data_IF_041361034250
#
_entry.id   IF_041361034250
#
_cell.length_a   1.000
_cell.length_b   1.000
_cell.length_c   1.000
_cell.angle_alpha   90.00
_cell.angle_beta   90.00
_cell.angle_gamma   90.00
#
_symmetry.space_group_name_H-M   'P 1'
#
loop_
_entity.id
_entity.type
_entity.pdbx_description
1 polymer ?
#
# COMPACT_ATOMS: atom_id res chain seq x y z
N UNK A 1 -13.49 0.15 50.84
CA UNK A 1 -13.49 1.62 49.92
C UNK A 1 -14.70 2.42 50.30
N UNK A 2 -14.89 3.61 50.48
CA UNK A 2 -16.22 3.74 50.54
C UNK A 2 -16.57 4.78 49.47
N UNK A 3 -17.77 4.45 49.09
CA UNK A 3 -18.47 4.80 47.59
C UNK A 3 -18.54 6.40 46.98
N UNK A 4 -17.91 7.45 48.02
CA UNK A 4 -17.61 8.86 47.89
C UNK A 4 -16.01 8.60 47.24
N UNK A 5 -15.40 7.80 48.03
CA UNK A 5 -14.20 8.16 47.22
C UNK A 5 -13.87 7.43 45.80
N UNK A 6 -14.61 6.40 45.03
CA UNK A 6 -14.60 5.59 43.85
C UNK A 6 -15.21 6.80 43.33
N UNK A 7 -16.17 7.76 43.54
CA UNK A 7 -16.85 8.76 42.43
C UNK A 7 -15.87 10.20 42.63
N UNK A 8 -15.07 10.49 43.71
CA UNK A 8 -13.98 11.61 43.10
C UNK A 8 -13.07 10.94 42.55
N UNK A 9 -12.59 9.76 42.57
CA UNK A 9 -11.42 9.22 41.33
C UNK A 9 -12.03 9.32 39.87
N UNK A 10 -13.15 8.83 39.62
CA UNK A 10 -13.77 8.92 38.39
C UNK A 10 -14.14 10.28 38.14
N UNK A 11 -14.09 11.51 38.82
CA UNK A 11 -14.77 12.60 38.28
C UNK A 11 -13.36 13.15 37.76
N UNK A 12 -12.18 13.06 38.73
CA UNK A 12 -10.67 13.60 37.71
C UNK A 12 -10.48 12.43 36.63
N UNK A 13 -10.59 11.48 36.67
CA UNK A 13 -10.39 10.41 35.09
C UNK A 13 -11.09 11.05 34.29
N UNK A 14 -12.13 11.47 33.97
CA UNK A 14 -12.78 12.16 33.27
C UNK A 14 -12.29 13.49 32.49
N UNK A 15 -11.67 14.23 33.47
CA UNK A 15 -11.52 15.28 33.38
C UNK A 15 -9.53 15.36 32.72
N UNK A 16 -9.04 14.84 33.11
CA UNK A 16 -7.82 14.27 32.50
C UNK A 16 -7.87 13.76 31.10
N UNK A 17 -9.07 13.10 30.89
CA UNK A 17 -9.44 12.29 29.57
C UNK A 17 -9.68 13.46 28.41
N UNK A 18 -10.59 14.26 29.42
CA UNK A 18 -11.15 15.31 28.31
C UNK A 18 -10.07 16.26 27.94
N UNK A 19 -8.73 16.72 29.03
CA UNK A 19 -8.24 17.71 28.59
C UNK A 19 -7.10 17.12 27.78
N UNK A 20 -6.80 16.38 27.78
CA UNK A 20 -6.28 15.37 26.87
C UNK A 20 -6.21 15.35 25.66
N UNK A 21 -7.89 15.21 25.70
CA UNK A 21 -8.69 15.00 23.81
C UNK A 21 -8.50 16.63 23.37
N UNK A 22 -8.61 17.95 24.22
CA UNK A 22 -8.38 18.94 23.34
C UNK A 22 -7.22 20.08 23.48
N UNK A 23 -6.36 19.62 24.41
CA UNK A 23 -4.77 20.00 23.71
C UNK A 23 -4.58 18.19 22.69
N UNK A 24 -3.88 18.90 21.63
CA UNK A 24 -3.27 18.13 20.48
C UNK A 24 -2.03 17.37 20.93
N UNK A 25 -2.13 16.65 22.12
CA UNK A 25 -0.71 15.96 22.50
C UNK A 25 -1.11 14.74 22.01
N UNK A 26 -0.07 14.08 21.20
CA UNK A 26 -0.16 12.58 20.56
C UNK A 26 0.20 11.75 22.44
N UNK A 27 -0.31 10.92 22.06
CA UNK A 27 0.14 10.02 23.74
C UNK A 27 1.48 9.47 23.69
N UNK A 28 2.32 10.11 24.64
CA UNK A 28 3.64 9.13 24.90
C UNK A 28 3.73 7.71 24.58
N UNK A 29 5.08 7.68 23.66
CA UNK A 29 4.92 5.85 23.09
C UNK A 29 5.45 5.33 24.48
N UNK A 30 5.63 6.04 25.61
CA UNK A 30 5.91 5.12 26.96
C UNK A 30 5.13 4.32 27.87
N UNK A 31 3.46 4.50 26.91
CA UNK A 31 2.58 3.74 27.71
C UNK A 31 2.19 2.14 26.99
N UNK A 32 2.66 1.61 26.12
CA UNK A 32 2.42 0.42 25.02
C UNK A 32 2.99 -0.32 25.75
N UNK A 33 4.85 -0.55 25.87
CA UNK A 33 5.36 -1.55 27.08
C UNK A 33 4.67 -2.33 27.81
N UNK A 34 3.91 -3.26 27.38
CA UNK A 34 3.46 -4.78 28.20
C UNK A 34 3.51 -5.68 27.08
N UNK A 35 4.62 -6.37 27.16
CA UNK A 35 5.10 -7.97 27.90
C UNK A 35 4.16 -8.55 26.01
N UNK A 36 4.96 -8.75 25.13
CA UNK A 36 5.82 -9.94 24.61
C UNK A 36 6.97 -9.85 24.63
N UNK A 37 7.55 -11.16 25.27
CA UNK A 37 9.37 -11.23 25.63
C UNK A 37 9.72 -10.92 24.09
N UNK A 38 10.72 -10.42 23.46
CA UNK A 38 11.88 -10.63 22.56
C UNK A 38 11.56 -11.64 21.40
N UNK A 39 11.73 -12.52 22.24
CA UNK A 39 12.13 -14.27 21.60
C UNK A 39 10.59 -14.52 20.99
N UNK A 40 9.33 -14.22 22.23
CA UNK A 40 7.74 -14.60 21.21
C UNK A 40 7.75 -14.15 20.16
N UNK A 41 7.90 -13.00 20.00
CA UNK A 41 7.56 -11.99 18.70
C UNK A 41 8.39 -12.69 17.31
N UNK A 42 10.16 -12.62 17.83
CA UNK A 42 10.60 -13.38 16.83
C UNK A 42 10.32 -14.66 15.90
N UNK A 43 10.12 -15.56 17.08
CA UNK A 43 9.69 -17.06 16.67
C UNK A 43 8.27 -17.46 15.71
N UNK A 44 7.78 -15.85 16.36
CA UNK A 44 6.41 -15.99 15.45
C UNK A 44 6.38 -15.05 14.11
N UNK A 45 7.03 -14.56 13.99
CA UNK A 45 7.55 -14.15 12.69
C UNK A 45 8.36 -15.11 11.85
N UNK A 46 9.12 -15.79 12.16
CA UNK A 46 9.97 -16.84 11.93
C UNK A 46 9.24 -18.08 11.45
N UNK A 47 8.14 -18.25 12.50
CA UNK A 47 6.57 -19.54 11.65
C UNK A 47 6.10 -18.90 11.15
N UNK A 48 5.44 -17.47 11.04
CA UNK A 48 4.84 -17.23 9.42
C UNK A 48 5.56 -17.09 8.26
N UNK A 49 6.77 -16.63 8.49
CA UNK A 49 7.64 -16.68 7.15
C UNK A 49 7.80 -18.34 6.76
N UNK A 50 7.96 -19.34 7.71
CA UNK A 50 8.01 -20.50 7.18
C UNK A 50 10.02 -20.55 6.95
N UNK A 51 10.75 -19.75 7.94
CA UNK A 51 11.97 -19.82 7.83
C UNK A 51 12.44 -19.31 9.37
N UNK A 52 13.65 -19.77 9.74
CA UNK A 52 14.34 -19.79 10.90
C UNK A 52 15.09 -18.11 10.39
N UNK A 53 14.83 -17.12 11.50
CA UNK A 53 15.90 -16.13 11.47
C UNK A 53 17.13 -15.45 12.29
N UNK A 54 18.33 -15.28 11.96
CA UNK A 54 18.95 -14.48 13.00
C UNK A 54 18.42 -12.87 13.79
N UNK A 55 17.68 -13.17 14.78
CA UNK A 55 17.32 -11.46 14.82
C UNK A 55 18.10 -10.97 16.32
N UNK A 56 18.73 -10.02 15.23
CA UNK A 56 19.60 -8.96 16.59
C UNK A 56 18.82 -7.98 16.83
N UNK A 57 18.40 -7.30 16.36
CA UNK A 57 17.59 -6.35 17.00
C UNK A 57 16.12 -6.17 16.60
N UNK A 58 15.48 -5.20 17.67
CA UNK A 58 14.21 -4.75 17.83
C UNK A 58 14.12 -3.25 17.82
N UNK A 59 13.28 -2.56 17.40
CA UNK A 59 13.22 -1.30 17.57
C UNK A 59 11.59 -0.69 17.05
N UNK A 60 11.19 -0.39 18.40
CA UNK A 60 9.82 0.34 18.42
C UNK A 60 9.80 1.14 17.50
N UNK A 61 8.89 2.09 16.20
CA UNK A 61 8.33 3.00 15.95
C UNK A 61 7.23 2.64 15.05
N UNK A 62 7.33 3.80 14.15
CA UNK A 62 5.78 4.17 13.59
C UNK A 62 5.62 3.61 12.07
N UNK A 63 4.62 3.42 11.35
CA UNK A 63 3.89 3.34 9.96
C UNK A 63 3.00 3.69 9.61
N UNK A 64 3.11 4.65 8.93
CA UNK A 64 1.97 5.66 8.43
C UNK A 64 1.54 5.69 9.99
N UNK A 65 -0.29 5.48 10.56
CA UNK A 65 -0.47 5.95 11.52
C UNK A 65 -0.38 5.13 12.79
N UNK A 66 0.04 3.80 12.35
CA UNK A 66 0.33 2.62 13.44
C UNK A 66 1.22 2.20 14.53
N UNK A 67 1.97 2.14 15.50
CA UNK A 67 2.25 1.91 16.55
C UNK A 67 3.58 0.51 15.77
N UNK A 68 4.18 0.37 15.61
CA UNK A 68 4.81 -0.98 14.89
C UNK A 68 6.28 -1.09 15.72
N UNK A 69 6.38 -2.77 15.36
CA UNK A 69 7.86 -3.20 16.21
C UNK A 69 8.83 -3.80 14.81
N UNK A 70 9.75 -2.86 14.26
CA UNK A 70 11.07 -3.25 13.43
C UNK A 70 11.91 -4.27 14.28
N UNK A 71 11.57 -5.59 13.08
CA UNK A 71 13.14 -6.72 13.52
C UNK A 71 13.95 -6.61 12.58
N UNK A 72 15.45 -6.40 13.12
CA UNK A 72 16.40 -6.36 12.05
C UNK A 72 17.39 -7.77 12.38
N UNK A 73 17.64 -8.27 11.53
CA UNK A 73 17.86 -9.42 11.61
C UNK A 73 19.09 -10.14 10.60
N UNK A 74 19.55 -11.01 10.12
CA UNK A 74 20.11 -12.32 8.77
C UNK A 74 19.49 -13.36 8.92
N UNK A 75 19.37 -13.77 7.57
CA UNK A 75 18.86 -15.26 7.19
C UNK A 75 20.29 -16.49 7.14
N UNK A 76 20.16 -17.67 7.46
CA UNK A 76 20.82 -18.52 7.26
C UNK A 76 21.98 -18.64 6.25
N UNK A 77 21.91 -17.24 5.26
CA UNK A 77 22.64 -16.99 4.61
C UNK A 77 23.77 -16.01 4.91
N UNK A 78 23.08 -15.19 5.89
CA UNK A 78 23.87 -13.99 6.31
C UNK A 78 23.68 -12.96 5.29
N UNK A 79 22.56 -13.06 4.61
CA UNK A 79 21.76 -11.86 4.27
C UNK A 79 20.81 -11.28 5.14
N UNK A 80 21.07 -10.25 5.34
CA UNK A 80 20.45 -8.61 5.92
C UNK A 80 18.79 -8.96 5.91
N UNK A 81 17.93 -9.28 7.21
CA UNK A 81 16.45 -8.83 6.83
C UNK A 81 15.84 -8.04 7.53
N UNK A 82 14.75 -7.25 7.19
CA UNK A 82 14.05 -6.99 8.28
C UNK A 82 12.28 -7.44 8.31
N UNK A 83 11.57 -7.16 9.11
CA UNK A 83 10.23 -7.79 9.38
C UNK A 83 9.51 -6.30 10.63
N UNK A 84 8.37 -5.98 9.90
CA UNK A 84 7.33 -4.79 10.62
C UNK A 84 6.39 -5.97 11.16
N UNK A 85 5.88 -5.60 12.26
CA UNK A 85 4.89 -5.92 12.24
C UNK A 85 4.27 -5.06 13.56
N UNK A 86 2.79 -5.18 13.13
CA UNK A 86 1.49 -4.22 13.83
C UNK A 86 1.88 -4.44 15.46
N UNK A 87 1.77 -3.62 16.46
CA UNK A 87 1.98 -4.14 17.45
C UNK A 87 0.46 -3.73 18.41
N UNK A 88 -0.47 -3.92 17.56
CA UNK A 88 -2.14 -3.91 18.05
C UNK A 88 -2.62 -5.13 17.37
N UNK A 89 -1.79 -5.82 16.38
CA UNK A 89 -2.58 -6.79 15.94
C UNK A 89 -1.70 -7.44 15.65
N UNK A 90 -0.54 -8.14 16.35
CA UNK A 90 0.53 -8.53 16.09
C UNK A 90 0.67 -9.13 14.01
N UNK A 91 0.13 -8.42 13.67
CA UNK A 91 0.50 -8.97 12.18
C UNK A 91 1.38 -8.20 11.25
N UNK A 92 2.17 -9.13 10.86
CA UNK A 92 3.06 -8.52 10.09
C UNK A 92 2.75 -8.00 9.08
N UNK A 93 3.37 -6.41 8.64
CA UNK A 93 2.81 -5.57 7.43
C UNK A 93 3.88 -5.10 6.48
N UNK A 94 5.05 -6.11 7.13
CA UNK A 94 6.52 -5.57 6.20
C UNK A 94 7.36 -6.64 6.25
N UNK A 95 8.27 -6.99 5.44
CA UNK A 95 9.11 -7.60 5.06
C UNK A 95 10.25 -7.12 4.30
N UNK A 96 11.42 -7.10 4.33
CA UNK A 96 12.10 -7.44 3.20
C UNK A 96 13.66 -7.90 3.75
N UNK A 97 14.14 -8.40 3.00
CA UNK A 97 14.87 -9.69 2.79
C UNK A 97 15.95 -8.92 1.89
N UNK A 98 17.22 -8.57 2.11
CA UNK A 98 18.17 -7.98 1.51
C UNK A 98 18.78 -8.80 0.03
N UNK A 99 19.70 -8.27 -0.73
CA UNK A 99 20.08 -9.01 -1.94
C UNK A 99 20.36 -9.99 -1.92
N UNK A 100 19.85 -11.07 -2.37
CA UNK A 100 20.06 -12.73 -2.61
C UNK A 100 20.47 -13.00 -4.12
N UNK A 101 22.31 -11.83 -4.10
CA UNK A 101 22.66 -12.38 -5.38
C UNK A 101 22.96 -13.73 -6.15
N UNK A 102 23.01 -13.65 -7.34
CA UNK A 102 23.09 -14.58 -7.85
C UNK A 102 23.70 -14.17 -9.14
N UNK A 103 24.82 -15.17 -9.31
CA UNK A 103 25.50 -14.78 -10.95
C UNK A 103 24.42 -15.74 -12.21
N UNK A 104 23.44 -15.06 -12.28
CA UNK A 104 22.88 -16.22 -13.00
C UNK A 104 22.04 -15.11 -14.59
N UNK A 105 22.85 -14.24 -14.77
CA UNK A 105 22.07 -13.43 -15.54
C UNK A 105 21.99 -14.04 -17.21
N UNK A 106 21.19 -14.03 -17.53
CA UNK A 106 21.12 -14.75 -19.26
C UNK A 106 20.46 -16.39 -18.92
N UNK A 107 19.91 -16.44 -17.70
CA UNK A 107 19.08 -17.43 -17.55
C UNK A 107 17.58 -17.97 -17.33
N UNK A 108 17.00 -19.00 -17.67
CA UNK A 108 15.46 -18.75 -17.14
C UNK A 108 15.04 -18.51 -15.72
N UNK A 109 14.48 -17.91 -14.61
CA UNK A 109 13.88 -18.17 -13.45
C UNK A 109 13.60 -19.40 -13.35
N UNK A 110 13.94 -19.53 -12.32
CA UNK A 110 13.57 -21.48 -11.80
C UNK A 110 12.16 -21.91 -10.99
N UNK A 111 11.43 -20.65 -11.12
CA UNK A 111 9.88 -20.76 -10.68
C UNK A 111 9.20 -19.85 -12.31
N UNK A 112 7.95 -20.29 -12.06
CA UNK A 112 7.18 -19.43 -13.41
C UNK A 112 6.67 -18.53 -12.33
N UNK A 113 5.86 -17.52 -13.18
CA UNK A 113 5.15 -16.38 -12.72
C UNK A 113 3.56 -17.02 -11.91
N UNK A 114 3.17 -18.14 -12.27
CA UNK A 114 1.94 -18.55 -11.98
C UNK A 114 2.37 -19.71 -10.74
N UNK A 115 3.46 -20.05 -10.32
CA UNK A 115 3.91 -20.73 -9.57
C UNK A 115 4.41 -19.69 -8.41
N UNK A 116 5.33 -18.49 -8.59
CA UNK A 116 5.21 -17.12 -7.28
C UNK A 116 4.08 -16.66 -7.19
N UNK A 117 3.12 -16.59 -8.14
CA UNK A 117 1.91 -15.87 -7.53
C UNK A 117 1.20 -16.84 -6.41
N UNK A 118 1.23 -18.42 -6.71
CA UNK A 118 0.76 -19.49 -5.82
C UNK A 118 1.54 -19.38 -4.48
N UNK A 119 2.84 -19.06 -4.64
CA UNK A 119 3.60 -18.86 -3.37
C UNK A 119 3.48 -17.54 -2.59
N UNK A 120 2.82 -16.11 -3.04
CA UNK A 120 2.46 -15.18 -2.65
C UNK A 120 1.04 -15.67 -2.04
N UNK A 121 0.27 -15.84 -2.58
CA UNK A 121 -1.14 -16.44 -1.98
C UNK A 121 -0.65 -17.07 -0.91
N UNK A 122 -0.18 -18.07 -0.63
CA UNK A 122 0.40 -19.04 0.16
C UNK A 122 0.68 -18.05 1.43
N UNK A 123 1.78 -17.03 1.21
CA UNK A 123 2.17 -16.09 2.09
C UNK A 123 1.55 -15.57 2.78
N UNK A 124 0.70 -14.78 2.12
CA UNK A 124 -0.22 -14.03 1.75
C UNK A 124 -1.53 -14.49 3.38
N UNK A 125 -2.06 -16.11 3.10
CA UNK A 125 -2.76 -16.94 3.88
C UNK A 125 -2.01 -17.05 5.05
N UNK A 126 -0.63 -17.43 5.62
CA UNK A 126 0.02 -17.41 6.45
C UNK A 126 0.01 -15.98 7.59
N UNK A 127 0.52 -15.16 6.66
CA UNK A 127 0.36 -13.70 7.38
C UNK A 127 -1.04 -13.17 7.79
N UNK A 128 -1.87 -14.08 7.63
CA UNK A 128 -3.72 -13.70 8.10
C UNK A 128 -3.96 -12.50 7.18
N UNK A 129 -3.69 -12.39 6.21
CA UNK A 129 -4.36 -11.38 5.05
C UNK A 129 -5.56 -11.79 4.46
N UNK A 130 -6.86 -11.29 4.40
CA UNK A 130 -7.99 -11.77 4.04
C UNK A 130 -8.20 -11.62 2.22
N UNK A 131 -7.40 -11.73 1.33
CA UNK A 131 -7.70 -11.24 0.29
C UNK A 131 -8.85 -11.34 -0.48
N UNK A 132 -9.55 -12.50 0.06
CA UNK A 132 -11.03 -12.69 -1.12
C UNK A 132 -11.95 -12.01 -0.44
N UNK A 133 -11.99 -11.93 1.44
CA UNK A 133 -13.29 -11.42 1.67
C UNK A 133 -13.15 -9.55 2.30
N UNK A 134 -11.85 -8.83 1.63
CA UNK A 134 -11.58 -7.47 1.29
C UNK A 134 -11.81 -6.49 0.60
N UNK A 135 -12.27 -7.04 -0.63
CA UNK A 135 -12.12 -6.51 -1.77
C UNK A 135 -10.80 -6.40 -2.34
N UNK A 136 -10.29 -6.59 -2.19
CA UNK A 136 -8.44 -6.74 -2.85
C UNK A 136 -8.81 -7.04 -4.52
N UNK A 137 -7.86 -7.22 -5.21
CA UNK A 137 -7.85 -6.98 -6.98
C UNK A 137 -6.38 -6.88 -6.90
N UNK A 138 -5.89 -8.15 -7.90
CA UNK A 138 -4.66 -7.87 -8.48
C UNK A 138 -4.36 -7.22 -8.87
N UNK A 139 -3.65 -5.50 -8.93
CA UNK A 139 -4.06 -4.62 -9.88
C UNK A 139 -2.60 -4.90 -11.44
N UNK A 140 -1.61 -5.58 -10.92
CA UNK A 140 -0.18 -5.98 -11.52
C UNK A 140 0.56 -6.87 -11.35
N UNK A 141 1.01 -7.62 -12.13
CA UNK A 141 1.90 -8.64 -12.25
C UNK A 141 3.11 -8.66 -13.16
N UNK A 142 4.18 -8.65 -12.13
CA UNK A 142 5.43 -7.89 -13.27
C UNK A 142 6.56 -8.70 -13.04
N UNK A 143 7.88 -8.88 -13.97
CA UNK A 143 9.02 -9.65 -13.46
C UNK A 143 10.20 -8.86 -13.80
N UNK A 144 10.57 -9.09 -12.65
CA UNK A 144 11.95 -7.95 -12.58
C UNK A 144 13.58 -8.86 -12.83
N UNK A 145 14.15 -8.53 -13.56
CA UNK A 145 15.98 -8.82 -13.86
C UNK A 145 16.62 -8.21 -13.27
N UNK A 146 16.91 -7.93 -12.15
CA UNK A 146 18.25 -6.80 -11.76
C UNK A 146 19.27 -7.55 -12.63
N UNK A 147 19.61 -8.39 -13.07
CA UNK A 147 21.40 -9.21 -13.70
C UNK A 147 21.70 -10.05 -12.19
N UNK A 148 22.48 -9.40 -12.17
CA UNK A 148 23.45 -9.86 -10.64
C UNK A 148 22.80 -9.96 -9.82
N UNK A 149 21.48 -8.72 -9.76
CA UNK A 149 20.96 -8.49 -8.78
C UNK A 149 19.78 -9.36 -8.10
N UNK A 150 19.41 -10.49 -8.94
CA UNK A 150 18.52 -11.48 -8.82
C UNK A 150 16.89 -11.02 -9.62
N UNK A 151 16.19 -12.07 -9.79
CA UNK A 151 15.21 -11.77 -10.09
C UNK A 151 14.33 -12.17 -9.55
N UNK A 152 12.75 -10.99 -10.13
CA UNK A 152 11.71 -11.33 -8.54
C UNK A 152 10.36 -10.79 -9.57
N UNK A 153 9.88 -12.00 -9.25
CA UNK A 153 8.48 -11.80 -9.55
C UNK A 153 7.31 -10.70 -8.20
N UNK A 154 6.99 -9.84 -9.28
CA UNK A 154 6.31 -8.18 -8.01
C UNK A 154 4.87 -8.42 -7.96
N UNK A 155 4.18 -8.95 -7.57
CA UNK A 155 2.45 -8.84 -7.40
C UNK A 155 1.60 -7.87 -6.99
N UNK A 156 1.19 -6.96 -7.10
CA UNK A 156 0.47 -5.78 -6.61
C UNK A 156 -1.22 -5.76 -6.55
N UNK A 157 -1.45 -5.63 -5.14
CA UNK A 157 -3.30 -5.90 -5.12
C UNK A 157 -3.21 -4.46 -4.58
N UNK A 158 -4.82 -3.94 -4.69
CA UNK A 158 -5.26 -2.69 -4.39
C UNK A 158 -6.52 -3.08 -3.74
N UNK A 159 -7.09 -2.61 -3.37
CA UNK A 159 -8.66 -2.56 -2.65
C UNK A 159 -9.66 -1.55 -2.88
N UNK A 160 -11.10 -2.39 -3.30
CA UNK A 160 -11.83 -1.16 -4.23
C UNK A 160 -13.08 -1.75 -3.41
N UNK A 161 -13.94 -0.71 -3.42
CA UNK A 161 -15.24 -0.38 -2.92
C UNK A 161 -16.10 0.12 -4.00
N UNK A 162 -16.97 -0.55 -4.67
CA UNK A 162 -18.30 -0.31 -5.73
C UNK A 162 -17.20 0.86 -7.11
N UNK A 163 -16.37 -0.18 -7.26
CA UNK A 163 -15.19 0.73 -8.29
C UNK A 163 -14.16 2.18 -7.72
N UNK A 164 -14.33 2.12 -6.63
CA UNK A 164 -13.42 3.38 -5.71
C UNK A 164 -12.73 2.75 -5.27
N UNK A 165 -11.32 3.15 -5.92
CA UNK A 165 -9.77 3.13 -5.26
C UNK A 165 -9.96 3.59 -4.11
N UNK A 166 -9.64 2.40 -2.83
CA UNK A 166 -9.35 2.67 -1.39
C UNK A 166 -7.99 2.89 -1.44
N UNK A 167 -7.59 3.54 -0.12
CA UNK A 167 -6.29 3.81 0.31
C UNK A 167 -5.42 2.96 1.34
N UNK A 168 -5.55 1.47 0.43
CA UNK A 168 -5.17 0.37 0.65
C UNK A 168 -4.31 -0.38 -0.82
N UNK A 169 -3.35 -0.71 0.11
CA UNK A 169 -2.11 -1.28 -1.33
C UNK A 169 -1.38 -2.47 -0.69
N UNK A 170 -0.75 -3.54 -1.50
CA UNK A 170 -0.24 -4.69 -0.86
C UNK A 170 0.44 -4.96 -1.54
N UNK A 171 2.02 -5.29 -1.55
CA UNK A 171 2.89 -5.43 -2.60
C UNK A 171 3.51 -7.33 -2.02
N UNK A 172 3.66 -7.72 -2.82
CA UNK A 172 4.53 -8.76 -2.41
C UNK A 172 5.36 -9.30 -3.98
N UNK A 173 6.92 -9.32 -3.58
CA UNK A 173 8.10 -10.15 -4.31
C UNK A 173 8.65 -11.07 -3.90
N UNK A 174 8.65 -12.38 -4.87
CA UNK A 174 9.01 -13.70 -4.91
C UNK A 174 10.00 -13.67 -5.72
N UNK A 175 11.56 -14.18 -5.20
CA UNK A 175 12.95 -14.26 -5.93
C UNK A 175 12.31 -15.77 -7.11
N UNK A 176 12.69 -14.71 -8.06
CA UNK A 176 12.55 -16.25 -9.32
C UNK A 176 13.22 -17.70 -9.39
N UNK A 177 14.45 -17.29 -8.34
CA UNK A 177 15.42 -18.06 -8.62
C UNK A 177 15.08 -19.00 -6.79
N UNK A 178 14.92 -18.54 -5.91
CA UNK A 178 14.46 -19.83 -5.05
C UNK A 178 13.59 -19.66 -4.53
N UNK A 179 12.19 -19.02 -5.04
CA UNK A 179 10.34 -18.93 -5.13
C UNK A 179 9.98 -18.51 -3.22
N UNK A 180 11.13 -18.32 -2.83
CA UNK A 180 11.06 -17.23 -1.30
C UNK A 180 10.62 -16.03 -1.54
N UNK A 181 9.64 -15.53 -1.01
CA UNK A 181 9.31 -13.96 -0.59
C UNK A 181 10.87 -13.51 -0.22
N UNK A 182 11.11 -12.14 -0.79
CA UNK A 182 12.18 -11.03 -0.86
C UNK A 182 11.48 -10.05 -0.51
N UNK A 183 10.10 -9.31 -0.51
CA UNK A 183 9.44 -8.47 -0.21
C UNK A 183 8.17 -8.83 -0.08
N UNK A 184 7.49 -7.89 0.85
CA UNK A 184 6.16 -7.28 1.57
C UNK A 184 5.82 -5.99 2.04
N UNK A 185 4.94 -5.83 1.24
CA UNK A 185 4.29 -4.64 2.47
C UNK A 185 2.92 -4.77 2.12
N UNK A 186 2.38 -4.31 3.35
CA UNK A 186 0.83 -4.21 3.43
C UNK A 186 0.35 -2.56 3.88
N UNK A 187 -0.69 -1.77 3.43
CA UNK A 187 -1.29 -0.78 4.10
C UNK A 187 -2.55 -1.38 3.99
N UNK A 188 -3.40 -0.37 5.09
CA UNK A 188 -5.16 -0.90 4.83
C UNK A 188 -5.53 0.44 5.66
N UNK A 189 -5.62 1.52 5.19
CA UNK A 189 -6.37 2.36 6.17
C UNK A 189 -7.86 2.90 6.00
N UNK A 190 -8.67 2.82 7.55
CA UNK A 190 -9.56 3.07 7.08
C UNK A 190 -10.02 4.37 6.49
N UNK A 191 -11.32 4.10 5.49
CA UNK A 191 -11.99 5.22 5.24
C UNK A 191 -12.32 6.32 5.81
N UNK A 192 -12.33 6.98 6.69
CA UNK A 192 -12.77 8.35 7.21
C UNK A 192 -13.94 9.52 6.83
N UNK A 193 -13.47 9.54 4.94
CA UNK A 193 -14.23 10.59 4.26
C UNK A 193 -15.81 10.10 3.71
N UNK A 194 -16.33 11.25 3.27
CA UNK A 194 -17.99 11.06 2.79
C UNK A 194 -17.10 10.96 1.04
N UNK A 195 -18.01 9.93 0.88
CA UNK A 195 -17.92 9.05 -0.69
C UNK A 195 -18.96 9.56 -1.14
N UNK A 196 -18.77 10.75 -1.99
CA UNK A 196 -19.52 11.86 -2.24
C UNK A 196 -19.20 12.65 -3.33
N UNK A 197 -19.24 11.96 -4.63
CA UNK A 197 -18.94 13.07 -5.15
C UNK A 197 -19.60 13.92 -6.23
N UNK A 198 -19.55 15.11 -6.10
CA UNK A 198 -19.85 16.49 -6.61
C UNK A 198 -19.64 16.16 -8.13
N UNK A 199 -18.39 16.46 -8.55
CA UNK A 199 -17.52 16.60 -9.77
C UNK A 199 -17.30 15.06 -10.52
N UNK A 200 -18.10 15.34 -11.80
CA UNK A 200 -17.68 14.53 -12.67
C UNK A 200 -16.20 14.31 -13.21
N UNK A 201 -16.03 12.78 -13.57
CA UNK A 201 -14.94 12.45 -13.95
C UNK A 201 -14.28 13.39 -15.17
N UNK A 202 -15.55 13.61 -16.16
CA UNK A 202 -15.43 14.65 -17.37
C UNK A 202 -14.70 15.93 -16.63
N UNK A 203 -15.56 16.47 -15.91
CA UNK A 203 -14.95 18.21 -15.41
C UNK A 203 -13.60 17.83 -15.01
N UNK A 204 -12.96 16.94 -14.32
CA UNK A 204 -12.04 16.84 -14.20
C UNK A 204 -10.64 16.30 -14.76
N UNK A 205 -11.04 15.91 -15.64
CA UNK A 205 -10.13 15.72 -16.70
C UNK A 205 -10.08 16.94 -17.52
N UNK A 206 -11.20 17.58 -17.90
CA UNK A 206 -10.97 19.28 -18.13
C UNK A 206 -10.25 20.46 -17.34
N UNK A 207 -10.14 19.85 -16.19
CA UNK A 207 -9.61 21.17 -15.15
C UNK A 207 -8.21 20.46 -15.46
N UNK A 208 -7.37 19.24 -15.70
CA UNK A 208 -6.08 18.81 -15.45
C UNK A 208 -5.61 18.92 -16.90
N UNK A 209 -6.38 18.45 -18.01
CA UNK A 209 -6.09 18.77 -19.11
C UNK A 209 -5.51 20.61 -19.35
N UNK A 210 -6.09 21.42 -18.70
CA UNK A 210 -5.94 22.63 -18.86
C UNK A 210 -5.02 23.74 -18.47
N UNK A 211 -4.53 23.19 -17.61
CA UNK A 211 -3.48 23.16 -16.16
C UNK A 211 -2.55 22.35 -16.88
N UNK A 212 -2.21 21.00 -17.67
CA UNK A 212 -1.33 20.45 -17.94
C UNK A 212 -0.13 21.03 -18.99
N UNK A 213 -0.64 22.40 -19.69
CA UNK A 213 0.04 22.70 -20.67
C UNK A 213 0.71 22.13 -22.25
N UNK A 214 0.12 20.33 -21.81
CA UNK A 214 -0.12 19.90 -23.02
C UNK A 214 -0.73 20.49 -24.83
N UNK A 215 0.29 20.34 -25.64
CA UNK A 215 0.15 20.47 -27.17
C UNK A 215 -1.26 19.42 -27.65
N UNK A 216 -0.84 18.49 -27.00
CA UNK A 216 -1.67 17.19 -27.42
C UNK A 216 -1.79 16.49 -26.56
N UNK A 217 -2.68 16.46 -25.63
CA UNK A 217 -2.80 15.60 -24.20
C UNK A 217 -3.64 14.19 -24.91
N UNK A 218 -3.12 13.42 -24.36
CA UNK A 218 -3.91 11.77 -24.30
C UNK A 218 -4.56 11.39 -22.81
N UNK A 219 -5.14 11.14 -22.55
CA UNK A 219 -5.87 10.86 -21.34
C UNK A 219 -5.71 9.26 -21.35
N UNK A 220 -5.18 8.61 -20.34
CA UNK A 220 -4.69 7.19 -20.09
C UNK A 220 -5.50 6.72 -19.51
N UNK A 221 -5.60 6.69 -17.96
CA UNK A 221 -6.53 6.50 -17.28
C UNK A 221 -7.07 7.69 -16.18
N UNK A 222 -8.21 7.45 -16.04
CA UNK A 222 -8.97 8.14 -14.83
C UNK A 222 -9.54 7.18 -13.72
N UNK A 223 -9.36 7.52 -12.40
CA UNK A 223 -9.43 6.25 -11.36
C UNK A 223 -10.27 7.68 -10.06
N UNK A 224 -11.52 7.40 -9.62
CA UNK A 224 -12.04 7.66 -8.64
C UNK A 224 -11.52 7.01 -7.18
N UNK A 225 -10.56 7.63 -6.46
CA UNK A 225 -10.06 7.11 -5.09
C UNK A 225 -10.26 7.84 -4.01
N UNK A 226 -9.42 7.32 -2.90
CA UNK A 226 -9.18 7.63 -1.39
C UNK A 226 -7.71 8.14 -1.24
N UNK A 227 -7.51 8.96 -1.25
CA UNK A 227 -5.88 9.54 -1.07
C UNK A 227 -5.85 10.82 0.28
N UNK A 228 -4.42 10.87 0.46
CA UNK A 228 -4.26 11.73 1.48
C UNK A 228 -4.09 13.00 0.35
N UNK A 229 -4.16 14.15 1.55
CA UNK A 229 -3.95 15.45 0.64
C UNK A 229 -2.55 15.52 0.96
N UNK A 230 -1.29 15.84 0.14
CA UNK A 230 -0.38 16.46 0.35
C UNK A 230 -0.41 18.11 0.76
N UNK A 231 0.03 17.64 2.63
CA UNK A 231 0.26 18.92 3.78
C UNK A 231 1.80 19.60 4.11
N UNK A 232 2.16 18.11 4.05
CA UNK A 232 4.03 18.30 4.74
C UNK A 232 4.52 17.23 4.24
N UNK A 233 6.15 17.26 4.26
CA UNK A 233 6.56 15.44 4.59
C UNK A 233 6.76 15.87 6.20
N UNK A 234 6.51 14.57 6.78
CA UNK A 234 6.82 13.69 7.87
C UNK A 234 7.74 13.79 8.23
N UNK A 235 9.06 14.58 9.12
CA UNK A 235 10.44 14.23 8.93
C UNK A 235 10.80 13.02 9.43
N UNK A 236 9.85 12.03 10.68
CA UNK A 236 10.42 10.96 10.76
C UNK A 236 10.08 9.73 9.82
N UNK A 237 9.26 9.61 8.87
CA UNK A 237 9.07 8.78 7.74
C UNK A 237 8.71 8.90 6.51
N UNK A 238 9.56 10.08 6.15
CA UNK A 238 9.67 10.96 4.80
C UNK A 238 8.46 10.51 3.74
N UNK A 239 7.39 10.82 4.55
CA UNK A 239 6.04 10.70 4.38
C UNK A 239 5.15 11.93 3.93
N UNK A 240 4.01 11.70 2.83
CA UNK A 240 3.00 13.14 2.97
C UNK A 240 2.01 12.43 4.02
N UNK A 241 1.63 13.61 5.20
CA UNK A 241 0.67 13.41 5.74
C UNK A 241 -0.30 14.35 5.76
N UNK A 242 -1.57 14.55 5.40
CA UNK A 242 -2.87 15.08 5.59
C UNK A 242 -3.94 14.24 5.46
N UNK A 243 -5.28 15.34 5.72
CA UNK A 243 -6.89 14.45 5.39
C UNK A 243 -6.40 14.08 3.97
N UNK A 244 -7.24 12.71 4.56
CA UNK A 244 -7.78 11.95 3.49
C UNK A 244 -8.57 12.68 2.54
N UNK A 245 -8.82 12.47 1.30
CA UNK A 245 -9.51 12.85 0.49
C UNK A 245 -10.09 11.64 -0.29
N UNK A 246 -11.96 12.15 -1.48
CA UNK A 246 -11.91 11.63 -2.40
C UNK A 246 -11.85 12.44 -3.63
N UNK A 247 -10.71 11.70 -4.70
CA UNK A 247 -10.25 12.45 -5.36
C UNK A 247 -10.24 11.79 -6.95
N UNK A 248 -10.69 12.61 -8.14
CA UNK A 248 -10.02 12.05 -9.55
C UNK A 248 -8.48 12.38 -9.45
N UNK A 249 -7.94 11.20 -10.08
CA UNK A 249 -6.57 10.47 -10.40
C UNK A 249 -7.06 10.35 -12.11
N UNK A 250 -5.89 11.47 -12.74
CA UNK A 250 -5.79 11.75 -14.19
C UNK A 250 -4.72 11.52 -14.62
N UNK A 251 -4.75 10.14 -15.45
CA UNK A 251 -2.68 9.98 -15.99
C UNK A 251 -3.06 11.13 -17.29
N UNK A 252 -2.62 11.46 -17.33
CA UNK A 252 -1.76 12.19 -19.46
C UNK A 252 -0.51 11.80 -19.76
N UNK A 253 -0.72 11.60 -20.65
CA UNK A 253 0.88 11.96 -21.82
C UNK A 253 0.62 12.44 -22.64
N UNK A 254 1.69 13.94 -23.32
CA UNK A 254 1.62 14.51 -24.58
C UNK A 254 2.05 13.43 -25.87
N UNK A 255 0.78 13.47 -26.87
CA UNK A 255 1.01 12.51 -28.29
C UNK A 255 2.29 13.59 -28.92
N UNK A 256 2.17 14.84 -29.15
CA UNK A 256 3.31 15.56 -29.54
C UNK A 256 4.93 15.10 -29.19
N UNK A 257 4.58 14.71 -27.93
CA UNK A 257 6.42 14.58 -27.33
C UNK A 257 6.92 13.76 -28.07
N UNK A 258 7.62 13.18 -28.47
CA UNK A 258 8.48 11.99 -29.34
C UNK A 258 8.98 11.08 -27.64
N UNK A 259 8.70 9.54 -27.64
CA UNK A 259 8.85 8.93 -26.42
C UNK A 259 10.36 8.21 -27.11
N UNK A 260 11.20 8.31 -26.64
CA UNK A 260 12.51 7.42 -26.88
C UNK A 260 12.38 5.76 -26.64
N UNK A 261 12.69 5.43 -27.66
CA UNK A 261 12.22 3.73 -27.72
C UNK A 261 12.73 3.34 -26.06
N UNK A 262 13.73 3.83 -25.51
CA UNK A 262 14.39 3.71 -24.24
C UNK A 262 13.76 4.04 -23.18
N UNK A 263 12.90 4.91 -23.08
CA UNK A 263 12.36 5.64 -21.96
C UNK A 263 10.80 5.84 -22.39
N UNK A 264 10.17 5.05 -21.11
CA UNK A 264 8.66 5.31 -21.11
C UNK A 264 8.51 7.13 -21.29
N UNK A 265 6.77 7.04 -22.09
CA UNK A 265 6.79 8.40 -21.73
C UNK A 265 6.55 9.46 -20.77
N UNK A 266 6.74 10.63 -20.82
CA UNK A 266 6.31 11.42 -19.64
C UNK A 266 5.38 11.82 -19.18
N UNK A 267 4.45 10.46 -18.36
CA UNK A 267 3.01 10.85 -17.66
C UNK A 267 3.19 11.98 -17.16
N UNK A 268 1.82 12.53 -17.07
CA UNK A 268 1.32 13.68 -15.97
C UNK A 268 0.72 13.14 -15.14
N UNK A 269 0.21 13.20 -13.77
CA UNK A 269 -0.59 12.64 -12.67
C UNK A 269 -1.75 14.28 -12.17
N UNK A 270 -2.73 14.33 -12.53
CA UNK A 270 -3.96 15.27 -12.38
C UNK A 270 -4.29 14.72 -10.84
N UNK A 271 -4.12 15.45 -9.67
CA UNK A 271 -5.38 14.80 -8.68
C UNK A 271 -6.56 15.88 -8.41
N UNK A 272 -7.68 15.81 -8.71
CA UNK A 272 -8.81 16.79 -8.19
C UNK A 272 -9.69 16.47 -7.63
N UNK A 273 -10.12 17.05 -6.34
CA UNK A 273 -11.21 16.59 -5.42
C UNK A 273 -12.37 16.59 -5.80
N UNK A 274 -12.87 15.07 -5.67
CA UNK A 274 -14.36 15.42 -6.25
C UNK A 274 -15.15 16.09 -5.51
N UNK A 275 -15.20 16.00 -4.79
CA UNK A 275 -16.14 16.84 -3.85
C UNK A 275 -16.38 18.52 -4.14
N UNK A 276 -14.96 19.39 -4.15
CA UNK A 276 -14.85 20.53 -4.31
C UNK A 276 -14.39 20.97 -5.64
N UNK A 277 -13.95 20.37 -6.60
CA UNK A 277 -13.11 20.43 -8.05
C UNK A 277 -11.67 21.07 -7.80
N UNK A 278 -11.12 21.10 -6.59
CA UNK A 278 -9.83 21.96 -6.60
C UNK A 278 -8.96 20.94 -6.89
N UNK A 279 -7.84 21.48 -8.10
CA UNK A 279 -6.78 20.64 -8.39
C UNK A 279 -6.05 20.45 -7.33
N UNK A 280 -5.72 19.62 -6.70
CA UNK A 280 -4.67 19.45 -5.51
C UNK A 280 -3.19 19.11 -5.98
N UNK A 281 -3.42 18.44 -7.28
CA UNK A 281 -1.52 18.19 -7.32
C UNK A 281 -1.27 18.03 -9.08
N UNK A 282 -0.84 18.48 -9.53
CA UNK A 282 -0.15 17.96 -11.03
C UNK A 282 1.55 17.82 -10.50
N UNK A 283 1.39 16.47 -10.97
CA UNK A 283 3.20 15.92 -10.96
C UNK A 283 3.31 15.39 -12.11
N UNK A 284 4.69 15.54 -12.92
CA UNK A 284 5.11 14.79 -14.07
C UNK A 284 5.40 13.65 -13.42
N UNK A 285 5.13 12.83 -13.57
CA UNK A 285 5.80 10.87 -13.02
C UNK A 285 6.74 10.70 -14.05
N UNK A 286 8.21 9.99 -13.55
CA UNK A 286 8.42 9.06 -14.71
C UNK A 286 7.07 7.63 -14.68
N UNK A 287 6.62 7.50 -15.77
CA UNK A 287 6.15 6.59 -15.75
C UNK A 287 6.25 5.23 -14.95
N UNK A 288 4.89 4.59 -14.16
CA UNK A 288 4.98 3.28 -13.77
C UNK A 288 5.93 2.64 -14.72
N UNK A 289 6.97 1.46 -14.81
CA UNK A 289 6.97 0.59 -15.82
C UNK A 289 5.92 -0.20 -15.59
N UNK A 290 5.58 0.14 -17.08
CA UNK A 290 4.27 -0.59 -17.50
C UNK A 290 4.69 -2.09 -17.60
N UNK A 291 3.84 -2.79 -17.30
CA UNK A 291 3.99 -4.16 -17.46
C UNK A 291 4.05 -4.94 -18.56
N UNK A 292 5.54 -5.01 -19.64
CA UNK A 292 5.73 -5.35 -20.38
C UNK A 292 7.51 -4.70 -20.91
N UNK A 293 8.45 -5.68 -21.34
CA UNK A 293 9.48 -5.66 -21.40
C UNK A 293 10.83 -6.03 -20.48
N UNK A 294 10.73 -7.57 -20.53
CA UNK A 294 11.13 -8.02 -21.39
C UNK A 294 11.79 -7.52 -22.54
N UNK A 295 13.66 -7.45 -22.62
CA UNK A 295 14.06 -7.59 -24.01
C UNK A 295 14.48 -8.96 -23.83
N UNK A 296 14.19 -9.81 -24.08
CA UNK A 296 14.29 -10.96 -24.83
C UNK A 296 13.73 -11.74 -25.51
N UNK A 297 14.06 -12.01 -26.97
CA UNK A 297 13.23 -11.41 -27.96
C UNK A 297 11.92 -12.65 -28.06
N UNK A 298 10.63 -11.76 -28.48
CA UNK A 298 9.37 -12.34 -28.71
C UNK A 298 8.88 -11.69 -30.77
N UNK A 299 8.62 -12.00 -31.35
CA UNK A 299 8.40 -11.65 -32.59
C UNK A 299 6.62 -11.70 -32.46
N UNK A 300 6.35 -10.14 -32.91
CA UNK A 300 5.00 -9.81 -33.37
C UNK A 300 3.47 -10.28 -32.38
N UNK A 301 3.64 -9.27 -31.78
CA UNK A 301 1.87 -8.91 -31.26
C UNK A 301 2.06 -7.06 -31.43
N UNK A 302 0.98 -6.74 -32.68
CA UNK A 302 0.54 -5.49 -32.67
C UNK A 302 -0.50 -4.84 -31.88
N UNK A 303 0.28 -3.57 -30.83
CA UNK A 303 -0.34 -3.21 -29.50
C UNK A 303 -1.81 -2.58 -30.47
N UNK A 304 -2.86 -3.48 -29.53
CA UNK A 304 -4.39 -3.16 -30.21
C UNK A 304 -4.64 -1.71 -29.49
N UNK A 305 -4.74 -0.76 -29.80
CA UNK A 305 -5.00 0.50 -29.43
C UNK A 305 -5.86 0.58 -28.55
N UNK A 306 -5.64 1.66 -27.85
CA UNK A 306 -6.30 2.02 -26.16
C UNK A 306 -7.64 1.44 -26.12
N UNK A 307 -8.33 0.94 -25.95
CA UNK A 307 -9.93 0.72 -25.67
C UNK A 307 -10.49 2.36 -25.21
N UNK A 308 -10.97 3.08 -25.44
CA UNK A 308 -11.61 4.32 -24.89
C UNK A 308 -12.02 3.99 -23.65
N UNK A 309 -11.28 4.60 -22.48
CA UNK A 309 -11.16 3.90 -20.93
C UNK A 309 -12.79 4.85 -20.86
N UNK A 310 -14.00 4.42 -21.03
CA UNK A 310 -15.30 5.21 -20.54
C UNK A 310 -15.02 5.35 -19.08
N UNK A 311 -15.16 6.26 -18.16
CA UNK A 311 -15.08 6.41 -17.17
C UNK A 311 -16.29 5.01 -16.04
N UNK A 312 -15.34 4.35 -15.24
CA UNK A 312 -16.24 3.31 -15.14
C UNK A 312 -17.67 3.88 -14.41
N UNK A 313 -19.15 3.57 -14.60
CA UNK A 313 -20.36 4.42 -14.62
C UNK A 313 -20.62 3.80 -12.84
N UNK A 314 -19.91 4.71 -12.29
CA UNK A 314 -20.49 4.44 -10.80
C UNK A 314 -21.84 4.86 -10.14
N UNK A 315 -22.32 3.74 -9.69
CA UNK A 315 -23.55 4.11 -9.08
C UNK A 315 -23.26 5.15 -8.00
N UNK A 316 -23.34 6.13 -8.35
CA UNK A 316 -23.37 7.34 -7.27
C UNK A 316 -24.18 7.15 -6.31
N UNK A 317 -25.15 6.48 -6.35
CA UNK A 317 -26.94 6.48 -5.53
C UNK A 317 -26.63 5.52 -4.43
N UNK A 318 -25.47 4.51 -4.99
CA UNK A 318 -25.43 3.09 -3.94
C UNK A 318 -24.05 4.08 -3.06
N UNK A 319 -23.44 4.94 -3.35
CA UNK A 319 -22.10 5.11 -2.50
C UNK A 319 -22.53 6.14 -1.08
N UNK A 320 -23.88 6.75 -1.29
CA UNK A 320 -24.26 8.03 -0.47
C UNK A 320 -24.14 7.34 0.83
N UNK A 321 -24.72 6.02 1.46
CA UNK A 321 -25.24 5.32 2.39
C UNK A 321 -24.18 3.95 2.99
N UNK A 322 -22.99 3.81 1.62
CA UNK A 322 -22.58 2.40 1.69
C UNK A 322 -21.56 2.60 2.69
N UNK A 323 -21.73 1.82 3.79
CA UNK A 323 -20.47 1.23 4.49
C UNK A 323 -19.21 0.99 3.89
N UNK A 324 -17.66 1.49 4.20
CA UNK A 324 -16.66 0.49 3.05
C UNK A 324 -16.39 -0.85 4.31
N UNK A 325 -15.93 -1.47 3.63
CA UNK A 325 -15.75 -2.58 3.80
C UNK A 325 -14.16 -2.31 4.85
N UNK A 326 -14.30 -3.25 6.13
CA UNK A 326 -13.21 -3.13 7.51
C UNK A 326 -11.99 -3.46 6.75
N UNK A 327 -11.22 -2.82 7.05
CA UNK A 327 -9.64 -3.06 7.26
C UNK A 327 -8.78 -4.16 8.04
N UNK A 328 -7.76 -5.20 7.47
CA UNK A 328 -7.64 -6.16 7.56
C UNK A 328 -6.83 -6.31 8.79
N UNK A 329 -6.81 -4.86 9.93
CA UNK A 329 -6.25 -4.67 10.91
C UNK A 329 -7.62 -4.65 11.98
N UNK A 330 -9.12 -4.23 10.97
CA UNK A 330 -10.03 -4.50 11.95
C UNK A 330 -10.54 -5.59 11.94
N UNK A 331 -10.48 -6.72 10.92
CA UNK A 331 -10.64 -7.88 10.51
C UNK A 331 -10.29 -8.87 11.40
N UNK A 332 -8.30 -8.74 11.66
CA UNK A 332 -8.00 -9.50 12.45
C UNK A 332 -8.25 -9.20 14.26
N UNK A 333 -8.79 -8.25 14.25
CA UNK A 333 -9.11 -7.89 15.85
C UNK A 333 -10.69 -8.29 16.39
N UNK A 334 -11.72 -8.30 14.89
CA UNK A 334 -13.08 -9.05 15.35
C UNK A 334 -12.64 -10.53 15.39
N UNK A 335 -11.73 -11.36 14.61
CA UNK A 335 -11.36 -12.66 14.41
C UNK A 335 -11.00 -12.99 16.24
N UNK A 336 -10.07 -12.12 17.09
CA UNK A 336 -9.53 -12.13 18.24
C UNK A 336 -10.74 -12.43 19.01
N UNK A 337 -11.72 -10.98 19.37
CA UNK A 337 -12.87 -11.11 20.07
C UNK A 337 -13.75 -12.15 20.22
N UNK A 338 -14.05 -12.89 18.92
CA UNK A 338 -14.93 -13.75 18.92
C UNK A 338 -13.96 -15.32 19.50
N UNK A 339 -12.87 -15.55 19.59
CA UNK A 339 -12.12 -16.87 20.44
C UNK A 339 -12.18 -16.61 22.00
#
# INVERSE_FOLDING_TARGET
MNRRQVLTLAWHGAIAALLLSLAGARPPLAAQQAGAPQASLAAAVSEVLGEEFHWTEQRPGRRHDRAVVWLYGEDAEGTDVSAVVDLQTGLLVGFSRGWMGGLMRGKEPAITAEEALKRADGFLARVGVPIREGGWRLESSRFFDHGTAGRDYEFDWSKYFHGILLLADMWVRVNGDSGLVSYYHLWDEPVVVPLVVRVPATEAVRLVVRRSGMTAPVVERVVLGVGRRYVADDPLTGRVVGPQMLGWSVWLRDAAVPVPRDRPPLGLIGVVDARTGELVRIRSLPQPPSAAGERAGSRGARAKTAKRLVPAKFNLARLRNAKPPPTVFQLVQQRRSRR
#
